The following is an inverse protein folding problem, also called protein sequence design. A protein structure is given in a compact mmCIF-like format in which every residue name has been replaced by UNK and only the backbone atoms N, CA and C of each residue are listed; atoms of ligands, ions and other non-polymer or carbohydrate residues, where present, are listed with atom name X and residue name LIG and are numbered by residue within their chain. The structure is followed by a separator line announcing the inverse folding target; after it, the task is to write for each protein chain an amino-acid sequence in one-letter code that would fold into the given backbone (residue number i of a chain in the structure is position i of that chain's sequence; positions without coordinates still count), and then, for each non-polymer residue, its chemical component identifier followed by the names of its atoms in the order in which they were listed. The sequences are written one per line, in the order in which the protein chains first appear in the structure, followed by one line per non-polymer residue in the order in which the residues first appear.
data_IF_549847470504
#
_entry.id   IF_549847470504
#
_cell.length_a   1.000
_cell.length_b   1.000
_cell.length_c   1.000
_cell.angle_alpha   90.00
_cell.angle_beta   90.00
_cell.angle_gamma   90.00
#
_symmetry.space_group_name_H-M   'P 1'
#
loop_
_entity.id
_entity.type
_entity.pdbx_description
1 polymer ?
#
# COMPACT_ATOMS: atom_id res chain seq x y z
N UNK A 1 1.10 -14.02 -1.72
CA UNK A 1 -0.09 -13.15 -1.81
C UNK A 1 0.28 -11.58 -0.83
N UNK A 2 -0.46 -10.21 -1.36
CA UNK A 2 0.22 -9.31 -1.06
C UNK A 2 -0.81 -8.64 -0.57
N UNK A 3 -0.68 -7.90 0.54
CA UNK A 3 -1.91 -6.89 1.05
C UNK A 3 -1.71 -5.40 0.52
N UNK A 4 -1.99 -4.75 0.17
CA UNK A 4 -1.60 -2.82 0.43
C UNK A 4 -2.56 -2.13 0.38
N UNK A 5 -3.11 -0.95 2.20
CA UNK A 5 -3.53 -0.25 2.09
C UNK A 5 -2.97 0.57 0.91
N UNK A 6 -4.29 1.50 0.15
CA UNK A 6 -3.99 2.37 -0.41
C UNK A 6 -5.05 3.72 -0.03
N UNK A 7 -5.13 4.90 -0.02
CA UNK A 7 -3.43 5.44 -1.14
C UNK A 7 -2.47 4.79 -0.07
N UNK A 8 -1.01 4.96 -0.63
CA UNK A 8 -0.28 4.60 -0.55
C UNK A 8 0.76 5.29 0.34
N UNK A 9 1.37 6.00 1.75
CA UNK A 9 2.00 7.18 2.07
C UNK A 9 2.98 6.99 3.11
N UNK A 10 4.35 6.14 2.82
CA UNK A 10 4.89 5.50 3.19
C UNK A 10 5.70 6.67 4.30
N UNK A 11 6.23 5.69 5.32
CA UNK A 11 6.79 6.97 6.64
C UNK A 11 7.72 5.99 7.26
N UNK A 12 8.90 6.13 7.60
CA UNK A 12 9.89 5.82 8.51
C UNK A 12 10.05 6.50 9.82
N UNK A 13 9.43 5.38 10.75
CA UNK A 13 10.30 6.27 12.44
C UNK A 13 11.26 5.68 12.40
N UNK A 14 12.20 6.76 13.09
CA UNK A 14 13.02 6.58 13.43
C UNK A 14 13.38 7.28 15.09
N UNK A 15 14.31 6.62 15.50
CA UNK A 15 14.44 6.42 17.03
C UNK A 15 14.20 7.98 17.82
N UNK A 16 13.87 8.19 18.79
CA UNK A 16 12.88 9.34 19.16
C UNK A 16 11.78 10.51 18.33
N UNK A 17 10.87 8.91 18.24
CA UNK A 17 9.73 9.30 17.50
C UNK A 17 9.45 10.89 16.39
N UNK A 18 10.87 10.93 15.28
CA UNK A 18 10.92 11.51 14.10
C UNK A 18 10.36 10.38 12.80
N UNK A 19 9.58 11.23 12.02
CA UNK A 19 8.96 10.91 10.63
C UNK A 19 9.45 10.72 9.89
N UNK A 20 10.42 10.48 8.88
CA UNK A 20 11.26 10.69 7.73
C UNK A 20 10.98 9.88 6.45
N UNK A 21 10.80 10.40 5.51
CA UNK A 21 10.73 9.82 4.23
C UNK A 21 11.42 8.35 3.97
N UNK A 22 11.21 7.41 3.35
CA UNK A 22 11.89 6.46 3.57
C UNK A 22 13.19 6.38 2.12
N UNK A 23 14.03 5.74 2.48
CA UNK A 23 15.53 6.10 1.62
C UNK A 23 14.91 5.04 0.09
N UNK A 24 14.20 4.20 0.17
CA UNK A 24 13.73 3.81 -1.31
C UNK A 24 12.49 3.95 -1.56
N UNK A 25 11.84 4.11 -2.45
CA UNK A 25 10.55 4.50 -2.81
C UNK A 25 10.00 3.81 -3.76
N UNK A 26 8.99 3.65 -3.75
CA UNK A 26 8.38 2.59 -4.77
C UNK A 26 7.68 3.70 -5.81
N UNK A 27 7.94 3.15 -6.95
CA UNK A 27 7.17 4.11 -8.28
C UNK A 27 5.82 4.02 -8.44
N UNK A 28 4.80 4.34 -7.45
CA UNK A 28 3.40 4.04 -6.82
C UNK A 28 2.63 5.84 -7.67
N UNK A 29 1.99 5.74 -8.59
CA UNK A 29 1.64 6.74 -9.03
C UNK A 29 -0.05 7.21 -8.82
N UNK A 30 -0.66 8.63 -8.63
CA UNK A 30 -1.69 8.86 -8.58
C UNK A 30 -1.93 9.32 -6.98
N UNK A 31 -3.25 9.52 -6.28
CA UNK A 31 -3.28 9.98 -5.50
C UNK A 31 -5.03 9.29 -5.04
N UNK A 32 -5.49 8.72 -5.47
CA UNK A 32 -6.74 8.41 -5.32
C UNK A 32 -6.42 6.55 -5.28
N UNK A 33 -7.21 5.56 -4.72
CA UNK A 33 -7.35 4.13 -4.59
C UNK A 33 -7.27 3.62 -6.26
N UNK A 34 -8.02 4.19 -6.86
CA UNK A 34 -8.23 3.81 -8.75
C UNK A 34 -6.83 4.09 -9.36
N UNK A 35 -6.31 4.97 -8.98
CA UNK A 35 -4.93 5.68 -9.89
C UNK A 35 -4.05 4.92 -9.45
N UNK A 36 -3.60 4.58 -8.20
CA UNK A 36 -2.30 3.59 -7.51
C UNK A 36 -2.27 2.04 -7.68
N UNK A 37 -3.55 1.93 -7.56
CA UNK A 37 -3.63 0.25 -7.59
C UNK A 37 -3.34 0.26 -9.63
N UNK A 38 -3.61 1.17 -10.15
CA UNK A 38 -3.09 0.94 -11.61
C UNK A 38 -1.94 0.61 -11.93
N UNK A 39 -1.29 1.52 -11.19
CA UNK A 39 0.38 1.96 -11.23
C UNK A 39 1.33 0.62 -10.90
N UNK A 40 0.33 0.00 -9.97
CA UNK A 40 1.11 -1.10 -9.34
C UNK A 40 1.57 -2.16 -10.12
N UNK A 41 1.17 -2.77 -11.30
CA UNK A 41 1.92 -3.69 -12.17
C UNK A 41 3.05 -3.64 -13.06
N UNK A 42 3.58 -2.17 -12.82
CA UNK A 42 4.67 -1.73 -13.38
C UNK A 42 5.76 -2.29 -12.15
N UNK A 43 5.25 -1.32 -10.81
CA UNK A 43 5.98 -1.62 -9.94
C UNK A 43 6.56 -3.48 -9.86
N UNK A 44 5.41 -3.91 -9.73
CA UNK A 44 5.40 -5.76 -9.41
C UNK A 44 6.53 -6.15 -10.16
N UNK A 45 6.47 -5.91 -11.67
CA UNK A 45 7.28 -5.95 -12.62
C UNK A 45 8.76 -5.94 -12.63
N UNK A 46 8.96 -4.91 -12.03
CA UNK A 46 10.37 -4.56 -11.47
C UNK A 46 10.82 -5.26 -10.33
N UNK A 47 10.00 -5.99 -10.16
CA UNK A 47 10.01 -6.69 -8.15
C UNK A 47 10.38 -8.25 -8.64
N UNK A 48 10.19 -8.49 -10.03
CA UNK A 48 10.18 -9.82 -10.50
C UNK A 48 8.89 -10.69 -10.77
N UNK A 49 7.59 -9.79 -10.21
CA UNK A 49 6.61 -10.45 -9.87
C UNK A 49 5.34 -9.96 -11.41
N UNK A 50 4.53 -10.78 -11.35
CA UNK A 50 3.06 -10.19 -11.84
C UNK A 50 1.85 -10.71 -11.11
N UNK A 51 0.95 -9.77 -11.26
CA UNK A 51 -0.20 -10.33 -11.04
C UNK A 51 -1.40 -11.11 -11.50
N UNK A 52 -1.97 -11.83 -10.83
CA UNK A 52 -2.57 -13.44 -11.41
C UNK A 52 -3.97 -12.86 -10.75
N UNK A 53 -4.52 -12.29 -9.91
CA UNK A 53 -5.86 -11.39 -9.68
C UNK A 53 -5.36 -10.52 -8.51
N UNK A 54 -6.51 -10.06 -8.43
CA UNK A 54 -6.78 -8.81 -7.27
C UNK A 54 -8.15 -8.62 -6.81
N UNK A 55 -8.48 -7.55 -5.76
CA UNK A 55 -9.76 -7.82 -5.19
C UNK A 55 -9.56 -6.54 -4.01
N UNK A 56 -10.75 -5.58 -3.82
CA UNK A 56 -10.38 -4.70 -3.06
C UNK A 56 -11.41 -4.70 -1.84
N UNK A 57 -10.84 -4.62 -0.40
CA UNK A 57 -11.51 -5.37 0.40
C UNK A 57 -11.60 -3.75 1.74
N UNK A 58 -12.24 -3.61 2.85
CA UNK A 58 -11.97 -3.25 3.64
C UNK A 58 -10.84 -3.13 4.64
N UNK A 59 -9.83 -2.47 4.97
CA UNK A 59 -8.98 -2.46 5.96
C UNK A 59 -9.45 -2.23 6.85
N UNK A 60 -9.67 -2.56 8.41
CA UNK A 60 -9.33 -2.56 9.47
C UNK A 60 -8.32 -2.36 10.30
N UNK A 61 -7.97 -0.81 11.03
CA UNK A 61 -6.87 -0.81 11.85
C UNK A 61 -7.59 0.26 12.90
N UNK A 62 -6.89 0.58 14.09
CA UNK A 62 -6.72 0.91 15.21
C UNK A 62 -6.76 2.09 14.80
N UNK A 63 -7.56 2.74 15.80
CA UNK A 63 -7.96 4.38 15.51
C UNK A 63 -7.09 5.47 16.19
N UNK A 64 -8.03 6.52 17.05
CA UNK A 64 -6.76 7.26 17.80
C UNK A 64 -8.00 7.97 18.99
N UNK A 65 -7.62 8.65 19.44
CA UNK A 65 -8.56 9.00 20.38
C UNK A 65 -9.77 10.13 20.22
N UNK A 66 -10.37 9.91 19.26
CA UNK A 66 -11.56 10.23 18.57
C UNK A 66 -12.40 9.49 17.65
N UNK A 67 -11.58 8.18 17.58
CA UNK A 67 -12.57 6.80 16.38
C UNK A 67 -11.60 5.68 17.00
N UNK A 68 -12.35 4.95 17.32
CA UNK A 68 -11.92 3.28 18.02
C UNK A 68 -11.36 2.98 17.10
N UNK A 69 -11.61 2.60 15.56
CA UNK A 69 -10.83 2.16 14.90
C UNK A 69 -11.38 3.13 13.45
N UNK A 70 -10.82 3.20 12.06
CA UNK A 70 -10.86 3.24 11.32
C UNK A 70 -10.80 2.55 10.13
N UNK A 71 -11.45 2.59 9.07
CA UNK A 71 -12.00 1.29 7.93
C UNK A 71 -11.33 2.18 6.68
N UNK A 72 -9.83 1.21 6.28
CA UNK A 72 -9.44 2.08 4.86
C UNK A 72 -9.72 1.44 3.97
N UNK A 73 -9.39 1.55 2.24
CA UNK A 73 -9.21 0.67 1.36
C UNK A 73 -8.07 -0.25 1.68
N UNK A 74 -8.29 -1.67 1.06
CA UNK A 74 -7.09 -2.55 0.83
C UNK A 74 -6.98 -3.33 -0.19
N UNK A 75 -6.27 -3.20 -1.17
CA UNK A 75 -5.96 -3.44 -2.34
C UNK A 75 -4.85 -5.61 -2.00
N UNK A 76 -5.97 -6.76 -2.36
CA UNK A 76 -5.12 -7.84 -1.82
C UNK A 76 -4.66 -8.47 -3.08
N UNK A 77 -3.37 -8.65 -3.35
CA UNK A 77 -2.96 -9.14 -4.97
C UNK A 77 -2.86 -10.63 -4.77
N UNK A 78 -2.89 -11.62 -5.75
CA UNK A 78 -2.22 -13.21 -5.95
C UNK A 78 -0.82 -12.62 -6.87
N UNK A 79 0.07 -12.66 -6.47
CA UNK A 79 1.20 -12.44 -7.13
C UNK A 79 1.96 -13.75 -7.39
N UNK A 80 2.42 -13.90 -8.61
CA UNK A 80 3.38 -15.02 -9.26
C UNK A 80 4.58 -14.62 -9.41
N UNK A 81 6.08 -15.12 -9.28
CA UNK A 81 7.02 -14.70 -9.96
C UNK A 81 6.96 -15.43 -11.25
N UNK A 82 7.73 -13.98 -11.87
CA UNK A 82 8.60 -14.38 -13.32
C UNK A 82 9.42 -15.00 -13.72
#
# INVERSE_FOLDING_TARGET
ILALVLPFHPYVENVGGKWEKPSETLEIKGQNWEEQVNSLPEVFRKAGFVIEAFTRLPYLCEGDMYNDYYVLDDAVFVLKPV
#
